data_IF_611382562606
#
_entry.id   IF_611382562606
#
_cell.length_a   1.000
_cell.length_b   1.000
_cell.length_c   1.000
_cell.angle_alpha   90.00
_cell.angle_beta   90.00
_cell.angle_gamma   90.00
#
_symmetry.space_group_name_H-M   'P 1'
#
loop_
_entity.id
_entity.type
_entity.pdbx_description
1 polymer ?
#
# COMPACT_ATOMS: atom_id res chain seq x y z
N UNK A 1 7.51 -1.12 -22.15
CA UNK A 1 8.93 -0.45 -21.55
C UNK A 1 8.38 0.89 -20.78
N UNK A 2 8.19 1.78 -21.16
CA UNK A 2 7.90 3.05 -20.40
C UNK A 2 7.19 2.55 -18.95
N UNK A 3 5.97 1.55 -18.82
CA UNK A 3 5.45 1.34 -17.32
C UNK A 3 5.99 0.76 -16.54
N UNK A 4 7.16 0.33 -16.17
CA UNK A 4 7.91 -0.22 -15.31
C UNK A 4 8.71 0.70 -14.78
N UNK A 5 8.75 2.16 -15.34
CA UNK A 5 9.80 2.94 -14.88
C UNK A 5 9.10 3.96 -13.87
N UNK A 6 7.76 3.75 -13.39
CA UNK A 6 6.97 4.73 -12.93
C UNK A 6 7.33 4.46 -11.68
N UNK A 7 7.08 2.90 -11.44
CA UNK A 7 6.66 2.45 -9.84
C UNK A 7 5.31 1.69 -10.13
N UNK A 8 4.94 0.92 -8.92
CA UNK A 8 3.88 0.44 -8.78
C UNK A 8 2.96 1.77 -8.58
N UNK A 9 1.86 1.93 -9.36
CA UNK A 9 1.07 3.15 -9.47
C UNK A 9 -0.15 2.17 -9.49
N UNK A 10 -1.11 2.68 -8.06
CA UNK A 10 -2.26 2.18 -7.83
C UNK A 10 -3.35 3.77 -7.90
N UNK A 11 -4.61 2.94 -8.10
CA UNK A 11 -5.33 4.30 -8.64
C UNK A 11 -6.02 4.02 -7.47
N UNK A 12 -6.71 5.18 -6.34
CA UNK A 12 -7.27 5.12 -4.93
C UNK A 12 -7.87 6.30 -4.70
N UNK A 13 -9.18 6.36 -3.88
CA UNK A 13 -9.65 7.74 -3.44
C UNK A 13 -9.30 8.33 -2.45
N UNK A 14 -8.53 9.38 -2.30
CA UNK A 14 -8.33 10.41 -0.78
C UNK A 14 -9.31 10.96 -0.43
N UNK A 15 -9.47 10.78 0.69
CA UNK A 15 -9.82 11.83 1.29
C UNK A 15 -9.39 12.96 2.57
N UNK A 16 -8.89 14.28 1.97
CA UNK A 16 -8.78 15.17 2.66
C UNK A 16 -8.96 16.03 3.26
N UNK A 17 -8.76 16.44 4.62
CA UNK A 17 -9.36 17.57 5.41
C UNK A 17 -9.18 19.08 4.57
N UNK A 18 -10.21 20.00 4.48
CA UNK A 18 -9.89 20.95 3.48
C UNK A 18 -9.04 22.36 4.86
N UNK A 19 -9.07 21.80 5.73
CA UNK A 19 -8.27 22.19 6.81
C UNK A 19 -6.68 21.96 6.49
N UNK A 20 -6.65 21.14 5.56
CA UNK A 20 -5.45 20.70 5.94
C UNK A 20 -5.03 20.93 3.74
N UNK A 21 -4.64 22.10 3.59
CA UNK A 21 -4.60 22.54 2.53
C UNK A 21 -3.61 22.23 1.65
N UNK A 22 -2.23 22.27 2.46
CA UNK A 22 -0.79 21.78 1.94
C UNK A 22 -1.01 20.32 1.69
N UNK A 23 -1.52 19.47 2.11
CA UNK A 23 -2.02 18.02 1.88
C UNK A 23 -2.57 18.01 0.34
N UNK A 24 -3.79 18.83 0.45
CA UNK A 24 -4.43 19.18 -1.15
C UNK A 24 -3.68 20.04 -2.20
N UNK A 25 -2.91 20.28 -1.96
CA UNK A 25 -1.93 20.88 -3.12
C UNK A 25 -1.07 20.04 -3.62
N UNK A 26 -0.17 19.27 -1.98
CA UNK A 26 0.88 18.37 -2.68
C UNK A 26 0.00 17.23 -3.46
N UNK A 27 -1.33 16.71 -3.14
CA UNK A 27 -1.56 15.56 -4.04
C UNK A 27 -1.80 16.44 -5.90
N UNK A 28 -2.47 17.66 -5.68
CA UNK A 28 -3.09 18.57 -6.87
C UNK A 28 -1.89 18.51 -7.98
N UNK A 29 -0.57 19.18 -7.37
CA UNK A 29 0.80 19.69 -7.84
C UNK A 29 1.61 18.54 -8.35
N UNK A 30 1.64 16.99 -7.38
CA UNK A 30 2.57 16.06 -8.09
C UNK A 30 1.70 14.63 -8.31
N UNK A 31 0.44 14.43 -8.17
CA UNK A 31 -0.26 13.12 -8.47
C UNK A 31 -0.82 13.61 -9.46
N UNK A 32 -1.38 12.28 -10.34
CA UNK A 32 -2.47 12.61 -11.88
C UNK A 32 -3.70 12.73 -10.91
N UNK A 33 -4.59 13.57 -10.67
CA UNK A 33 -5.92 13.90 -10.15
C UNK A 33 -6.40 13.50 -11.28
N UNK A 34 -7.62 12.45 -11.27
CA UNK A 34 -8.53 11.64 -12.15
C UNK A 34 -10.20 12.68 -11.83
N UNK A 35 -10.15 12.52 -10.46
CA UNK A 35 -11.31 13.68 -10.47
C UNK A 35 -11.37 14.17 -9.04
N UNK A 36 -12.56 14.90 -9.04
CA UNK A 36 -12.28 15.82 -7.45
C UNK A 36 -13.91 16.23 -6.80
N UNK A 37 -14.35 15.97 -5.84
CA UNK A 37 -15.43 15.93 -4.81
C UNK A 37 -15.44 17.15 -3.97
N UNK A 38 -15.84 17.73 -4.12
CA UNK A 38 -15.96 19.12 -2.39
C UNK A 38 -17.19 19.07 -2.02
N UNK A 39 -16.62 18.68 -0.60
CA UNK A 39 -17.53 18.67 0.76
C UNK A 39 -17.22 19.87 1.41
N UNK A 40 -18.02 20.01 2.77
CA UNK A 40 -17.92 21.62 3.47
C UNK A 40 -16.51 21.36 4.27
N UNK A 41 -16.31 19.80 4.59
CA UNK A 41 -14.91 19.59 5.86
C UNK A 41 -13.88 18.84 4.81
N UNK A 42 -14.04 18.12 3.85
CA UNK A 42 -13.19 17.20 3.19
C UNK A 42 -13.44 17.76 1.71
N UNK A 43 -11.95 17.09 0.70
CA UNK A 43 -12.15 17.25 -0.49
C UNK A 43 -11.92 15.11 -1.05
N UNK A 44 -12.56 14.79 -1.96
CA UNK A 44 -12.25 13.98 -2.34
C UNK A 44 -11.59 13.42 -3.69
N UNK A 45 -10.51 12.98 -3.81
CA UNK A 45 -9.71 13.22 -5.00
C UNK A 45 -9.40 11.75 -5.36
N UNK A 46 -10.38 11.38 -6.52
CA UNK A 46 -10.16 9.99 -7.36
C UNK A 46 -8.46 10.15 -7.87
N UNK A 47 -7.27 9.26 -7.91
CA UNK A 47 -5.64 10.16 -7.99
C UNK A 47 -5.44 8.53 -8.61
N UNK A 48 -4.27 8.63 -9.31
CA UNK A 48 -3.16 7.41 -9.47
C UNK A 48 -1.77 7.79 -8.71
N UNK A 49 -1.78 7.54 -7.70
CA UNK A 49 -0.44 7.53 -7.11
C UNK A 49 0.54 6.53 -6.70
N UNK A 50 1.51 6.70 -6.69
CA UNK A 50 2.67 5.31 -6.23
C UNK A 50 2.88 5.62 -4.47
N UNK A 51 3.45 4.09 -4.15
CA UNK A 51 3.78 4.04 -3.00
C UNK A 51 4.48 5.48 -2.33
N UNK A 52 5.73 5.76 -2.72
CA UNK A 52 6.25 7.01 -1.92
C UNK A 52 5.71 8.23 -1.94
N UNK A 53 5.08 8.52 -2.68
CA UNK A 53 4.15 9.54 -2.78
C UNK A 53 3.13 9.35 -1.60
N UNK A 54 2.52 8.44 -1.60
CA UNK A 54 1.17 8.24 -0.39
C UNK A 54 2.05 8.51 1.13
N UNK A 55 3.76 7.55 1.07
CA UNK A 55 4.35 7.87 2.30
C UNK A 55 4.61 9.05 2.86
N UNK A 56 5.62 10.37 1.43
CA UNK A 56 5.00 10.98 1.32
C UNK A 56 4.31 11.90 2.41
N UNK A 57 2.92 12.17 1.99
CA UNK A 57 2.02 12.50 2.43
C UNK A 57 1.27 11.86 3.95
N UNK A 58 1.62 11.01 4.10
CA UNK A 58 1.68 10.17 5.68
C UNK A 58 2.50 10.76 6.36
N UNK A 59 3.86 11.36 6.19
CA UNK A 59 4.78 11.49 6.52
C UNK A 59 4.74 13.16 7.39
N UNK A 60 3.33 14.26 6.12
CA UNK A 60 3.49 15.25 6.56
C UNK A 60 2.46 15.77 7.80
N UNK A 61 1.87 14.35 8.33
CA UNK A 61 0.60 14.26 9.72
C UNK A 61 -0.38 14.55 8.74
N UNK A 62 -0.97 14.59 7.89
CA UNK A 62 -2.17 14.62 7.27
C UNK A 62 -3.07 13.81 8.03
N UNK A 63 -4.43 14.00 8.39
CA UNK A 63 -5.01 12.85 9.08
C UNK A 63 -6.30 12.73 7.77
N UNK A 64 -5.90 12.42 6.55
CA UNK A 64 -6.31 11.82 5.28
C UNK A 64 -7.11 10.39 5.85
N UNK A 65 -8.19 9.96 4.39
CA UNK A 65 -8.37 8.71 4.45
C UNK A 65 -8.06 7.63 3.49
N UNK A 66 -7.93 6.92 2.81
CA UNK A 66 -7.36 6.27 1.44
C UNK A 66 -8.39 5.17 0.97
N UNK A 67 -9.51 4.82 0.38
CA UNK A 67 -10.42 4.34 -0.16
C UNK A 67 -11.48 4.29 1.37
N UNK A 68 -11.66 5.21 1.83
CA UNK A 68 -12.28 5.16 3.01
C UNK A 68 -11.78 4.35 4.37
N UNK A 69 -10.46 3.96 3.96
CA UNK A 69 -9.25 3.28 5.87
C UNK A 69 -8.59 4.21 5.82
N UNK A 70 -8.16 3.94 7.11
CA UNK A 70 -7.06 5.31 7.99
C UNK A 70 -6.20 5.03 7.04
N UNK A 71 -4.95 6.16 6.74
CA UNK A 71 -3.93 6.12 5.73
C UNK A 71 -3.44 4.95 5.41
N UNK A 72 -2.50 4.74 6.91
CA UNK A 72 -1.62 3.26 6.96
C UNK A 72 -2.04 2.14 6.45
N UNK A 73 -3.61 1.93 6.56
CA UNK A 73 -4.26 0.89 6.26
C UNK A 73 -4.35 0.36 5.21
N UNK A 74 -4.76 1.85 4.38
CA UNK A 74 -4.82 1.94 3.44
C UNK A 74 -3.75 1.66 2.33
N UNK A 75 -2.58 2.38 2.77
CA UNK A 75 -1.23 1.80 1.93
C UNK A 75 -1.02 0.76 1.98
N UNK A 76 -0.94 -0.13 2.96
CA UNK A 76 -0.80 -1.67 3.31
C UNK A 76 -2.04 -2.25 2.04
N UNK A 77 -3.21 -2.02 2.11
CA UNK A 77 -4.09 -2.69 1.18
C UNK A 77 -3.95 -2.45 0.07
N UNK A 78 -3.06 -0.95 -0.75
CA UNK A 78 -2.98 -1.05 -2.00
C UNK A 78 -1.55 -1.66 -2.21
N UNK A 79 -0.65 -1.68 -1.42
CA UNK A 79 0.28 -2.44 -1.52
C UNK A 79 1.25 -3.25 -0.42
N UNK A 80 0.49 -4.76 -0.82
CA UNK A 80 0.67 -5.29 0.39
C UNK A 80 1.92 -6.08 0.47
N UNK A 81 2.48 -6.23 1.63
CA UNK A 81 3.48 -6.88 1.84
C UNK A 81 3.51 -8.35 1.40
N UNK A 82 4.71 -8.65 0.44
CA UNK A 82 4.78 -9.91 -0.45
C UNK A 82 4.86 -10.52 0.86
N UNK A 83 4.13 -11.69 1.00
CA UNK A 83 4.74 -13.11 2.39
C UNK A 83 5.54 -14.21 1.27
N UNK A 84 7.02 -13.96 1.48
CA UNK A 84 8.03 -14.66 1.21
C UNK A 84 7.44 -16.16 2.06
N UNK A 85 6.97 -17.00 1.38
CA UNK A 85 6.94 -18.63 1.82
C UNK A 85 8.49 -19.05 1.97
N UNK A 86 8.64 -18.66 2.88
CA UNK A 86 10.36 -19.20 3.13
C UNK A 86 10.25 -20.97 3.47
N UNK A 87 10.38 -21.67 2.83
CA UNK A 87 9.87 -22.90 2.98
C UNK A 87 11.06 -23.06 4.53
N UNK A 88 10.53 -23.84 5.55
CA UNK A 88 11.40 -23.53 6.66
C UNK A 88 13.03 -24.47 6.24
N UNK A 89 13.97 -24.38 6.46
CA UNK A 89 15.34 -25.05 5.86
C UNK A 89 14.92 -26.40 7.18
N UNK A 90 14.94 -27.54 6.33
CA UNK A 90 15.36 -28.32 7.12
C UNK A 90 16.61 -28.33 7.70
N UNK A 91 16.87 -28.92 8.87
CA UNK A 91 18.12 -28.69 8.91
C UNK A 91 18.70 -30.07 9.24
N UNK A 92 20.21 -30.63 8.49
CA UNK A 92 20.75 -31.70 8.37
C UNK A 92 20.69 -32.76 9.32
N UNK A 93 19.83 -32.35 10.20
CA UNK A 93 19.65 -33.86 11.33
C UNK A 93 17.91 -34.30 11.34
N UNK A 94 17.27 -32.98 10.93
CA UNK A 94 15.75 -33.73 10.90
C UNK A 94 15.73 -34.50 9.53
N UNK A 95 16.49 -34.50 8.80
CA UNK A 95 15.83 -35.46 7.29
C UNK A 95 16.42 -36.87 7.43
N UNK A 96 17.34 -36.94 9.23
CA UNK A 96 17.20 -38.84 9.23
C UNK A 96 15.58 -39.01 10.28
N UNK A 97 14.97 -37.90 10.36
CA UNK A 97 13.66 -39.03 10.94
C UNK A 97 12.85 -39.00 10.18
N UNK A 98 12.63 -38.99 8.90
CA UNK A 98 11.86 -38.75 7.68
C UNK A 98 11.64 -40.32 7.33
N UNK A 99 12.76 -41.39 7.20
CA UNK A 99 13.33 -42.91 6.84
C UNK A 99 12.66 -43.92 8.02
N UNK A 100 11.89 -43.89 9.08
CA UNK A 100 11.73 -44.71 9.18
C UNK A 100 10.02 -45.09 9.48
N UNK A 101 9.05 -45.43 8.95
CA UNK A 101 7.77 -45.89 8.73
C UNK A 101 7.81 -46.28 7.12
N UNK A 102 8.50 -47.52 7.36
CA UNK A 102 8.04 -49.02 6.58
C UNK A 102 8.52 -50.02 7.68
N UNK A 103 7.49 -49.99 8.66
CA UNK A 103 7.66 -51.85 9.37
C UNK A 103 6.32 -51.97 8.17
N UNK A 104 6.71 -53.11 7.21
CA UNK A 104 5.77 -54.53 6.98
C UNK A 104 6.05 -55.69 7.42
N UNK A 105 6.40 -56.93 7.78
CA UNK A 105 5.91 -58.43 7.41
C UNK A 105 7.42 -58.82 7.90
#
# INVERSE_FOLDING_TARGET
VLGLMKGDIRDCTLSVPLTDGRAVDFVEKRVPVLSRDWTEAYVQLKVQIGRRQLEQLLSSGVRMLVDGLPAHEGLRSLWPDVKIDVAPRIRPHDSYAVGQEVEDE
#
